data_IF_786334703897
#
_entry.id   IF_786334703897
#
_cell.length_a   1.000
_cell.length_b   1.000
_cell.length_c   1.000
_cell.angle_alpha   90.00
_cell.angle_beta   90.00
_cell.angle_gamma   90.00
#
_symmetry.space_group_name_H-M   'P 1'
#
loop_
_entity.id
_entity.type
_entity.pdbx_description
1 polymer ?
#
# COMPACT_ATOMS: atom_id res chain seq x y z
N UNK A 1 38.38 16.94 6.57
CA UNK A 1 37.92 15.65 7.43
C UNK A 1 36.16 16.41 7.20
N UNK A 2 35.92 15.42 5.82
CA UNK A 2 34.24 16.12 5.05
C UNK A 2 33.63 15.00 6.30
N UNK A 3 32.83 15.97 6.86
CA UNK A 3 31.07 15.37 7.54
C UNK A 3 30.28 14.44 6.23
N UNK A 4 29.91 13.30 6.34
CA UNK A 4 29.29 13.05 5.59
C UNK A 4 27.77 13.06 6.00
N UNK A 5 26.94 13.83 5.84
CA UNK A 5 25.56 14.19 5.78
C UNK A 5 25.10 12.84 5.55
N UNK A 6 24.24 12.20 6.69
CA UNK A 6 23.13 11.02 6.78
C UNK A 6 22.06 11.63 6.02
N UNK A 7 21.85 11.38 5.16
CA UNK A 7 20.29 11.67 4.39
C UNK A 7 19.29 11.32 5.16
N UNK A 8 18.33 12.45 4.96
CA UNK A 8 17.30 12.37 5.98
C UNK A 8 16.12 10.84 5.60
N UNK A 9 16.00 10.22 6.78
CA UNK A 9 14.80 8.94 6.58
C UNK A 9 13.76 9.43 5.83
N UNK A 10 13.52 8.90 4.76
CA UNK A 10 12.46 8.81 4.23
C UNK A 10 11.16 9.12 4.67
N UNK A 11 10.34 10.40 4.64
CA UNK A 11 9.14 10.70 5.35
C UNK A 11 7.97 8.90 5.58
N UNK A 12 8.08 8.24 4.52
CA UNK A 12 7.22 7.21 4.58
C UNK A 12 7.83 5.88 5.07
N UNK A 13 9.04 6.31 5.69
CA UNK A 13 9.56 5.59 6.38
C UNK A 13 9.02 5.45 8.11
N UNK A 14 9.34 7.20 8.21
CA UNK A 14 8.89 7.93 9.15
C UNK A 14 7.76 7.75 10.42
N UNK A 15 6.48 7.86 9.47
CA UNK A 15 5.18 7.68 9.70
C UNK A 15 4.99 5.96 9.81
N UNK A 16 4.41 5.71 10.92
CA UNK A 16 3.52 4.46 11.39
C UNK A 16 2.70 4.19 11.22
N UNK A 17 1.79 5.51 10.91
CA UNK A 17 0.19 5.54 10.52
C UNK A 17 -0.04 6.28 8.94
N UNK A 18 -0.38 6.32 8.17
CA UNK A 18 -0.87 6.55 6.93
C UNK A 18 -1.92 8.63 7.13
N UNK A 19 -2.31 8.23 8.62
CA UNK A 19 -3.03 9.16 9.09
C UNK A 19 -3.04 9.96 10.00
N UNK A 20 -2.81 11.69 9.60
CA UNK A 20 -2.71 12.40 10.56
C UNK A 20 -3.54 12.09 11.76
N UNK A 21 -3.20 12.94 12.99
CA UNK A 21 -4.09 12.65 13.96
C UNK A 21 -5.21 13.61 13.94
N UNK A 22 -5.03 15.25 13.12
CA UNK A 22 -6.40 15.81 12.96
C UNK A 22 -7.40 14.95 11.52
N UNK A 23 -6.66 14.48 11.25
CA UNK A 23 -7.55 13.63 9.70
C UNK A 23 -8.57 12.06 10.73
N UNK A 24 -7.85 11.73 11.52
CA UNK A 24 -8.32 10.66 12.26
C UNK A 24 -9.60 11.26 13.36
N UNK A 25 -9.34 12.67 13.96
CA UNK A 25 -9.81 13.09 15.04
C UNK A 25 -10.96 13.44 14.27
N UNK A 26 -11.05 14.22 13.24
CA UNK A 26 -12.68 15.11 12.37
C UNK A 26 -13.32 13.89 12.16
N UNK A 27 -12.87 13.15 11.33
CA UNK A 27 -13.26 11.40 10.67
C UNK A 27 -14.29 11.39 11.96
N UNK A 28 -13.42 10.62 12.75
CA UNK A 28 -14.05 9.93 14.25
C UNK A 28 -15.13 11.22 14.69
N UNK A 29 -15.15 12.51 15.02
CA UNK A 29 -16.12 12.95 15.46
C UNK A 29 -17.23 13.33 14.24
N UNK A 30 -17.32 13.24 13.28
CA UNK A 30 -18.41 13.06 12.30
C UNK A 30 -19.03 11.70 12.77
N UNK A 31 -18.03 10.78 12.69
CA UNK A 31 -18.54 9.27 13.16
C UNK A 31 -19.37 9.26 14.00
N UNK A 32 -19.17 9.75 15.02
CA UNK A 32 -19.46 9.92 16.48
C UNK A 32 -21.07 10.63 16.36
N UNK A 33 -20.58 11.61 15.87
CA UNK A 33 -22.10 12.53 15.44
C UNK A 33 -23.26 11.91 14.88
N UNK A 34 -22.86 11.26 14.20
CA UNK A 34 -23.51 10.42 12.62
C UNK A 34 -24.62 8.87 14.17
N UNK A 35 -23.45 8.66 14.46
CA UNK A 35 -23.63 6.89 15.50
C UNK A 35 -24.23 7.70 16.19
N UNK A 36 -24.52 9.17 17.15
CA UNK A 36 -25.50 9.41 18.29
C UNK A 36 -27.04 9.65 17.66
N UNK A 37 -26.87 10.30 16.49
CA UNK A 37 -28.41 10.89 15.63
C UNK A 37 -28.65 9.30 15.54
N UNK A 38 -28.09 8.22 14.88
CA UNK A 38 -28.88 6.68 14.91
C UNK A 38 -29.53 6.10 16.25
N UNK A 39 -28.56 6.62 17.19
CA UNK A 39 -29.06 5.89 18.70
C UNK A 39 -30.21 6.73 19.05
N UNK A 40 -30.52 8.17 18.74
CA UNK A 40 -31.49 9.07 19.37
C UNK A 40 -32.29 8.58 18.48
N UNK A 41 -32.43 8.84 16.72
CA UNK A 41 -33.67 8.37 16.67
C UNK A 41 -34.33 7.16 16.45
N UNK A 42 -33.24 5.75 17.04
CA UNK A 42 -34.08 4.62 17.51
C UNK A 42 -34.50 4.53 18.61
N UNK A 43 -34.10 5.27 19.86
CA UNK A 43 -34.81 5.39 21.16
C UNK A 43 -35.79 6.68 21.10
N UNK A 44 -35.96 7.37 19.87
CA UNK A 44 -37.50 7.99 19.46
C UNK A 44 -38.75 7.37 18.92
N UNK A 45 -37.95 6.54 17.83
CA UNK A 45 -39.15 5.07 17.21
C UNK A 45 -39.54 3.92 18.32
N UNK A 46 -38.72 3.50 19.47
CA UNK A 46 -38.97 2.18 20.18
C UNK A 46 -39.93 3.00 21.04
N UNK A 47 -40.58 4.09 21.69
CA UNK A 47 -41.42 5.29 22.40
C UNK A 47 -42.84 5.27 21.42
N UNK A 48 -42.60 4.73 19.93
CA UNK A 48 -43.74 5.90 19.49
C UNK A 48 -44.54 4.42 18.39
N UNK A 49 -45.92 4.52 19.22
CA UNK A 49 -46.88 3.51 18.21
C UNK A 49 -47.75 4.40 17.21
N UNK A 50 -47.72 5.78 17.23
CA UNK A 50 -48.16 6.20 15.83
C UNK A 50 -47.13 6.84 14.88
N UNK A 51 -47.93 5.94 13.38
CA UNK A 51 -46.97 5.99 12.14
C UNK A 51 -46.16 7.14 11.68
N UNK A 52 -47.15 8.00 12.01
CA UNK A 52 -46.98 9.34 11.63
C UNK A 52 -45.24 10.40 12.24
N UNK A 53 -45.63 10.00 13.66
CA UNK A 53 -44.67 9.84 14.32
C UNK A 53 -43.08 9.30 14.45
N UNK A 54 -43.33 7.93 13.77
CA UNK A 54 -42.55 7.06 13.63
C UNK A 54 -41.59 7.27 11.91
N UNK A 55 -42.35 8.19 11.02
CA UNK A 55 -42.11 8.66 9.86
C UNK A 55 -41.02 10.22 10.18
N UNK A 56 -41.44 10.87 10.92
CA UNK A 56 -40.41 11.57 11.49
C UNK A 56 -39.07 11.22 12.03
N UNK A 57 -39.07 10.13 12.56
CA UNK A 57 -38.15 9.38 13.77
C UNK A 57 -37.03 8.86 12.21
N UNK A 58 -37.23 8.03 11.33
CA UNK A 58 -37.00 7.87 10.05
C UNK A 58 -36.14 8.46 9.55
N UNK A 59 -36.75 9.57 9.24
CA UNK A 59 -35.64 11.29 8.51
C UNK A 59 -34.54 11.29 9.18
N UNK A 60 -34.71 11.38 10.42
CA UNK A 60 -33.92 12.27 11.43
C UNK A 60 -33.05 10.93 11.52
N UNK A 61 -33.35 9.21 11.63
CA UNK A 61 -32.40 8.64 11.27
C UNK A 61 -31.13 8.24 9.75
N UNK A 62 -32.37 8.66 8.52
CA UNK A 62 -31.94 8.42 7.61
C UNK A 62 -30.41 9.64 7.59
N UNK A 63 -30.47 10.81 7.82
CA UNK A 63 -30.03 12.27 8.16
C UNK A 63 -28.74 11.91 8.84
N UNK A 64 -28.79 10.99 9.67
CA UNK A 64 -27.78 10.68 10.65
C UNK A 64 -26.89 9.91 10.54
N UNK A 65 -27.52 8.72 9.50
CA UNK A 65 -27.04 7.60 8.58
C UNK A 65 -26.04 8.14 7.53
N UNK A 66 -26.33 9.08 6.74
CA UNK A 66 -25.59 9.81 5.84
C UNK A 66 -24.60 10.62 6.34
N UNK A 67 -24.45 11.34 7.76
CA UNK A 67 -23.54 11.73 8.26
C UNK A 67 -22.30 10.93 8.89
N UNK A 68 -22.93 9.42 9.18
CA UNK A 68 -22.11 8.58 9.84
C UNK A 68 -21.34 7.47 8.03
N UNK A 69 -22.12 8.14 7.13
CA UNK A 69 -21.28 7.43 5.59
C UNK A 69 -20.67 8.44 5.59
N UNK A 70 -20.56 9.88 5.72
CA UNK A 70 -19.56 10.58 4.98
C UNK A 70 -18.53 10.68 6.15
N UNK A 71 -18.26 10.40 7.18
CA UNK A 71 -17.39 10.60 8.43
C UNK A 71 -16.17 9.49 8.23
N UNK A 72 -17.17 8.33 7.28
CA UNK A 72 -16.21 6.89 7.20
C UNK A 72 -16.01 6.75 5.95
N UNK A 73 -16.58 7.52 4.42
CA UNK A 73 -16.33 7.59 3.03
C UNK A 73 -14.44 8.36 3.12
N UNK A 74 -14.88 9.87 4.06
CA UNK A 74 -13.88 10.56 4.33
C UNK A 74 -12.34 10.20 5.00
N UNK A 75 -12.56 9.28 5.67
CA UNK A 75 -11.62 8.62 6.29
C UNK A 75 -10.75 7.34 5.55
N UNK A 76 -11.52 6.80 4.47
CA UNK A 76 -11.03 5.84 3.31
C UNK A 76 -10.34 7.06 2.59
N UNK A 77 -11.03 8.06 2.06
CA UNK A 77 -10.84 8.81 1.11
C UNK A 77 -9.20 9.69 1.01
N UNK A 78 -8.99 10.06 2.65
CA UNK A 78 -7.52 10.11 3.38
C UNK A 78 -6.83 9.31 2.68
N UNK A 79 -7.02 8.19 3.73
CA UNK A 79 -6.22 6.72 3.70
C UNK A 79 -5.90 6.64 2.73
N UNK A 80 -6.44 6.65 1.41
CA UNK A 80 -6.10 6.37 -0.40
C UNK A 80 -5.34 7.46 -0.56
N UNK A 81 -5.63 8.13 0.04
CA UNK A 81 -4.54 9.57 -0.68
C UNK A 81 -3.06 9.59 0.00
N UNK A 82 -2.96 9.26 1.17
CA UNK A 82 -1.87 9.01 1.77
C UNK A 82 -0.83 7.71 1.53
N UNK A 83 -1.87 6.85 1.12
CA UNK A 83 -1.21 5.56 0.08
C UNK A 83 -0.44 5.89 -0.86
N UNK A 84 -1.51 6.44 -1.77
CA UNK A 84 -0.84 6.81 -2.92
C UNK A 84 0.27 7.44 -2.98
N UNK A 85 0.38 8.46 -2.00
CA UNK A 85 1.79 9.23 -1.56
C UNK A 85 2.41 8.83 -1.16
N UNK A 86 2.53 7.67 -0.78
CA UNK A 86 3.68 7.10 -0.41
C UNK A 86 4.51 5.88 -1.46
N UNK A 87 3.18 5.42 -1.65
CA UNK A 87 3.87 4.52 -3.22
C UNK A 87 4.50 5.43 -4.24
N UNK A 88 3.89 6.66 -4.11
CA UNK A 88 4.96 7.64 -5.40
C UNK A 88 6.39 7.97 -5.15
N UNK A 89 6.42 8.20 -3.56
CA UNK A 89 7.52 8.54 -2.60
C UNK A 89 8.53 7.41 -2.88
N UNK A 90 7.96 6.28 -2.39
CA UNK A 90 8.93 4.86 -2.53
C UNK A 90 8.98 4.46 -3.86
N UNK A 91 8.36 4.92 -4.84
CA UNK A 91 8.88 4.33 -6.48
C UNK A 91 9.74 5.40 -7.03
N UNK A 92 9.67 6.80 -6.51
CA UNK A 92 10.66 7.40 -6.78
C UNK A 92 12.47 7.17 -5.83
N UNK A 93 12.37 7.17 -4.97
CA UNK A 93 13.53 6.69 -4.23
C UNK A 93 14.22 5.48 -4.53
N UNK A 94 13.17 4.36 -5.27
CA UNK A 94 13.83 3.07 -5.62
C UNK A 94 14.32 3.68 -6.90
N UNK A 95 13.72 4.61 -8.07
CA UNK A 95 14.19 4.80 -9.60
C UNK A 95 15.76 5.32 -9.24
N UNK A 96 15.75 6.81 -8.20
CA UNK A 96 16.95 7.34 -7.93
C UNK A 96 18.17 6.30 -6.90
N UNK A 97 17.52 5.47 -6.34
CA UNK A 97 18.57 4.56 -5.36
C UNK A 97 18.94 3.67 -6.63
N UNK A 98 18.09 3.16 -7.78
CA UNK A 98 19.02 2.24 -9.16
C UNK A 98 19.48 3.01 -9.71
N UNK A 99 19.93 4.25 -10.06
CA UNK A 99 20.64 5.48 -11.01
C UNK A 99 21.75 5.68 -10.10
N UNK A 100 21.82 5.38 -9.05
CA UNK A 100 23.12 5.51 -7.92
C UNK A 100 23.79 4.34 -7.79
N UNK A 101 23.25 3.29 -7.90
CA UNK A 101 24.03 2.18 -7.66
C UNK A 101 24.65 1.92 -9.15
N UNK A 102 26.33 2.41 -8.84
CA UNK A 102 27.05 1.96 -9.86
C UNK A 102 26.60 0.35 -10.45
N UNK A 103 26.41 0.13 -11.84
CA UNK A 103 26.52 -0.77 -12.53
C UNK A 103 27.69 -1.68 -12.76
N UNK A 104 28.97 -1.18 -12.24
CA UNK A 104 30.02 -1.80 -11.81
C UNK A 104 29.75 -3.31 -10.94
N UNK A 105 30.01 -4.29 -11.09
CA UNK A 105 29.49 -5.53 -10.67
C UNK A 105 30.61 -5.96 -9.31
N UNK A 106 30.17 -6.50 -8.59
CA UNK A 106 30.24 -7.12 -7.67
C UNK A 106 30.21 -5.66 -6.09
N UNK A 107 29.39 -6.09 -5.43
CA UNK A 107 29.02 -5.83 -3.74
C UNK A 107 30.15 -6.24 -3.11
N UNK A 108 31.58 -5.53 -2.80
CA UNK A 108 32.40 -6.94 -2.39
C UNK A 108 32.58 -7.29 -0.69
N UNK A 109 31.06 -6.93 -0.13
CA UNK A 109 30.79 -7.57 0.99
C UNK A 109 30.25 -8.70 1.26
N UNK A 110 30.02 -9.47 0.32
CA UNK A 110 29.38 -10.36 0.39
C UNK A 110 29.37 -12.04 -0.14
N UNK A 111 31.09 -12.14 -0.21
CA UNK A 111 30.94 -13.11 -0.90
C UNK A 111 31.49 -14.61 0.48
N UNK A 112 30.90 -14.47 0.99
CA UNK A 112 30.54 -15.78 2.03
C UNK A 112 29.47 -16.77 1.88
N UNK A 113 29.67 -18.02 1.35
CA UNK A 113 28.53 -18.76 0.57
C UNK A 113 27.66 -18.26 0.18
N UNK A 114 27.77 -17.68 -0.88
CA UNK A 114 26.86 -18.16 -2.02
C UNK A 114 26.81 -19.23 -2.89
N UNK A 115 26.14 -19.99 -2.92
CA UNK A 115 25.81 -21.35 -3.90
C UNK A 115 26.38 -20.67 -5.04
N UNK A 116 26.62 -21.36 -5.96
CA UNK A 116 27.54 -21.22 -7.44
C UNK A 116 26.59 -20.37 -8.57
N UNK A 117 26.68 -19.29 -8.67
CA UNK A 117 26.24 -18.03 -9.71
C UNK A 117 25.97 -18.83 -10.88
N UNK A 118 24.58 -18.73 -11.31
CA UNK A 118 24.18 -19.20 -13.13
C UNK A 118 24.67 -17.72 -13.84
N UNK A 119 25.26 -18.41 -15.12
CA UNK A 119 25.81 -17.46 -15.88
C UNK A 119 24.94 -16.57 -16.30
N UNK A 120 25.74 -15.18 -16.82
CA UNK A 120 25.63 -13.99 -16.78
C UNK A 120 23.98 -13.52 -17.40
N UNK A 121 23.09 -13.40 -16.85
CA UNK A 121 21.79 -13.49 -17.47
C UNK A 121 21.39 -12.91 -18.40
N UNK A 122 20.65 -12.90 -19.28
CA UNK A 122 20.38 -11.60 -20.43
C UNK A 122 19.26 -11.20 -20.09
N UNK A 123 19.19 -9.83 -19.96
CA UNK A 123 18.01 -8.40 -19.56
C UNK A 123 17.08 -8.85 -20.01
N UNK A 124 16.66 -9.77 -20.63
CA UNK A 124 15.06 -10.60 -21.07
C UNK A 124 14.93 -12.12 -20.35
N UNK A 125 16.15 -12.41 -19.80
CA UNK A 125 15.75 -13.58 -18.65
C UNK A 125 14.53 -13.32 -17.84
N UNK A 126 13.93 -14.16 -17.91
CA UNK A 126 12.40 -14.46 -16.92
C UNK A 126 12.71 -14.98 -15.45
N UNK A 127 13.00 -14.76 -14.41
CA UNK A 127 12.85 -15.45 -13.39
C UNK A 127 11.69 -15.46 -12.27
N UNK A 128 11.51 -16.57 -11.53
CA UNK A 128 10.54 -16.56 -10.30
C UNK A 128 11.33 -17.03 -8.89
N UNK A 129 10.75 -16.79 -8.26
CA UNK A 129 11.02 -17.45 -6.80
C UNK A 129 10.05 -18.54 -6.61
N UNK A 130 10.34 -19.59 -5.50
CA UNK A 130 9.53 -20.65 -4.55
C UNK A 130 8.42 -20.26 -4.41
N UNK A 131 7.89 -19.22 -3.80
CA UNK A 131 6.84 -18.68 -3.45
C UNK A 131 6.61 -17.45 -4.17
N UNK A 132 6.90 -17.10 -5.24
CA UNK A 132 6.66 -15.43 -5.92
C UNK A 132 5.33 -16.00 -7.16
N UNK A 133 4.34 -15.03 -7.23
CA UNK A 133 3.17 -15.25 -7.92
C UNK A 133 3.64 -14.16 -8.69
N UNK A 134 4.64 -13.43 -8.95
CA UNK A 134 4.97 -12.93 -10.74
C UNK A 134 6.10 -13.24 -10.82
N UNK A 135 6.14 -12.99 -12.45
CA UNK A 135 7.57 -12.97 -13.36
C UNK A 135 8.23 -11.85 -13.02
N UNK A 136 9.74 -12.30 -12.58
CA UNK A 136 10.55 -10.79 -13.12
C UNK A 136 11.53 -11.01 -13.58
N UNK A 137 12.37 -10.02 -14.41
CA UNK A 137 13.54 -9.86 -15.46
C UNK A 137 14.28 -10.06 -14.17
N UNK A 138 15.86 -11.11 -14.32
CA UNK A 138 16.63 -11.19 -13.70
C UNK A 138 17.51 -10.04 -13.03
N UNK A 139 16.95 -8.88 -14.14
CA UNK A 139 17.81 -7.24 -13.45
C UNK A 139 17.09 -6.48 -12.42
N UNK A 140 15.73 -7.14 -11.98
CA UNK A 140 14.89 -6.30 -11.47
C UNK A 140 15.19 -6.48 -9.77
N UNK A 141 15.41 -5.10 -9.40
CA UNK A 141 15.34 -4.93 -8.25
C UNK A 141 15.12 -5.62 -7.32
N UNK A 142 13.63 -6.30 -7.07
CA UNK A 142 12.80 -7.26 -6.08
C UNK A 142 13.19 -8.47 -6.38
N UNK A 143 14.26 -8.97 -6.89
CA UNK A 143 14.66 -10.33 -6.63
C UNK A 143 16.24 -10.23 -6.72
N UNK A 144 17.06 -9.52 -6.36
CA UNK A 144 18.31 -8.97 -5.59
C UNK A 144 18.35 -9.78 -4.48
N UNK A 145 19.25 -10.55 -4.44
CA UNK A 145 19.44 -11.87 -3.32
C UNK A 145 18.72 -12.49 -2.68
N UNK A 146 17.67 -12.57 -3.67
CA UNK A 146 16.87 -13.98 -3.61
C UNK A 146 17.10 -15.29 -4.10
N UNK A 147 16.54 -16.24 -3.56
CA UNK A 147 16.56 -17.81 -4.64
C UNK A 147 16.24 -17.56 -5.75
N UNK A 148 16.31 -17.54 -6.66
CA UNK A 148 15.64 -17.60 -8.05
C UNK A 148 15.73 -18.85 -9.09
N UNK A 149 14.91 -18.93 -9.85
CA UNK A 149 14.43 -20.30 -10.90
C UNK A 149 14.54 -19.38 -11.99
N UNK A 150 15.49 -19.59 -12.73
CA UNK A 150 14.90 -19.27 -14.88
C UNK A 150 13.56 -19.96 -15.21
N UNK A 151 12.95 -19.47 -15.89
CA UNK A 151 11.81 -19.77 -16.53
C UNK A 151 11.62 -19.32 -18.64
N UNK A 152 11.53 -19.99 -18.88
CA UNK A 152 10.55 -19.14 -20.26
C UNK A 152 9.65 -18.96 -19.91
N UNK A 153 9.23 -17.98 -21.22
CA UNK A 153 7.72 -17.52 -21.40
C UNK A 153 6.39 -18.56 -20.93
N UNK A 154 6.89 -19.85 -21.75
CA UNK A 154 5.97 -21.18 -21.67
C UNK A 154 5.75 -22.04 -20.43
N UNK A 155 6.93 -21.84 -19.43
CA UNK A 155 6.91 -22.00 -18.23
C UNK A 155 6.03 -20.94 -17.36
N UNK A 156 6.66 -19.86 -17.22
CA UNK A 156 5.20 -18.94 -16.77
C UNK A 156 4.10 -19.13 -17.08
N UNK A 157 3.77 -19.28 -18.41
CA UNK A 157 1.93 -19.15 -18.64
C UNK A 157 1.43 -20.10 -18.21
N UNK A 158 2.74 -21.46 -17.83
CA UNK A 158 2.12 -22.64 -17.24
C UNK A 158 1.46 -22.91 -15.78
N UNK A 159 2.26 -21.97 -15.05
CA UNK A 159 2.12 -21.66 -14.08
C UNK A 159 1.42 -20.41 -13.44
N UNK A 160 0.66 -19.98 -14.21
CA UNK A 160 0.22 -18.57 -13.98
C UNK A 160 0.60 -17.05 -13.77
N UNK A 161 1.72 -16.96 -14.16
CA UNK A 161 2.46 -16.27 -13.05
C UNK A 161 1.87 -15.07 -13.99
N UNK A 162 1.96 -13.83 -13.13
CA UNK A 162 1.70 -12.27 -13.78
C UNK A 162 2.89 -11.73 -14.05
N UNK A 163 2.71 -11.00 -15.09
CA UNK A 163 4.24 -9.78 -14.92
C UNK A 163 4.45 -9.27 -13.96
N UNK A 164 5.46 -8.84 -13.55
CA UNK A 164 5.92 -8.02 -12.67
C UNK A 164 5.86 -6.60 -13.57
N UNK A 165 5.57 -5.63 -12.71
CA UNK A 165 4.58 -4.27 -13.16
C UNK A 165 6.20 -3.17 -13.16
N UNK A 166 6.67 -3.86 -12.36
CA UNK A 166 8.00 -2.51 -12.52
C UNK A 166 8.53 -3.02 -13.07
N UNK A 167 8.77 -4.32 -13.60
CA UNK A 167 9.61 -5.09 -14.38
C UNK A 167 9.27 -4.76 -16.36
N UNK A 168 7.89 -4.08 -16.53
CA UNK A 168 7.50 -3.53 -17.26
C UNK A 168 7.69 -2.04 -17.71
N UNK A 169 7.93 -1.43 -16.96
CA UNK A 169 8.31 -0.10 -16.48
C UNK A 169 9.81 0.12 -17.36
#
# INVERSE_FOLDING_TARGET
MTEVAVPAVPRYLAQETPWRKADSLLSSAVTLVGLVGVGIAWVGVSGEADFDNQQSWLMVAIGAGVILGLGMSWWLLVGFREVRRAQREFVADLRLTRKLLPTTGEPALSRAARPAAVAPAHSDDLVTGERMTLVHRSTCPMVAGKPIVNLDRAQAAARRLDECKVCLQ
#
